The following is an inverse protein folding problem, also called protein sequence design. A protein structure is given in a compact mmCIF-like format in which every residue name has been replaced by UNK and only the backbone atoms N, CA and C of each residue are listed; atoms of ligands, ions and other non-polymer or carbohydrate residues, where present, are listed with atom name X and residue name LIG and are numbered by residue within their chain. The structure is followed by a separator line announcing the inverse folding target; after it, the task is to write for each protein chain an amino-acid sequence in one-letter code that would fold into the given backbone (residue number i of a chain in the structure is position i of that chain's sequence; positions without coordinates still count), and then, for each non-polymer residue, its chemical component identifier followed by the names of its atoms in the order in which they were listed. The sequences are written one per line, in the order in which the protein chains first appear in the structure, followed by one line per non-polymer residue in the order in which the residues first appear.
data_IF_678321490707
#
_entry.id   IF_678321490707
#
_cell.length_a   1.000
_cell.length_b   1.000
_cell.length_c   1.000
_cell.angle_alpha   90.00
_cell.angle_beta   90.00
_cell.angle_gamma   90.00
#
_symmetry.space_group_name_H-M   'P 1'
#
loop_
_entity.id
_entity.type
_entity.pdbx_description
1 polymer ?
#
# COMPACT_ATOMS: atom_id res chain seq x y z
N UNK A 1 -27.90 -2.31 7.63
CA UNK A 1 -26.58 -3.37 7.75
C UNK A 1 -25.60 -3.29 8.44
N UNK A 2 -24.63 -4.06 8.99
CA UNK A 2 -24.28 -3.98 10.36
C UNK A 2 -22.89 -2.98 10.04
N UNK A 3 -22.45 -1.74 10.69
CA UNK A 3 -21.22 -1.25 10.58
C UNK A 3 -19.89 -2.36 10.56
N UNK A 4 -19.81 -3.15 11.26
CA UNK A 4 -18.63 -4.12 10.80
C UNK A 4 -18.37 -4.58 9.43
N UNK A 5 -19.54 -4.59 8.91
CA UNK A 5 -19.33 -5.43 7.31
C UNK A 5 -18.90 -4.03 6.30
N UNK A 6 -19.31 -3.19 6.61
CA UNK A 6 -18.31 -2.08 5.74
C UNK A 6 -17.02 -1.69 6.38
N UNK A 7 -16.88 -1.70 7.32
CA UNK A 7 -15.33 -1.76 7.96
C UNK A 7 -14.16 -3.10 7.35
N UNK A 8 -15.16 -4.40 7.14
CA UNK A 8 -14.63 -5.28 6.51
C UNK A 8 -14.12 -5.25 5.38
N UNK A 9 -15.38 -4.47 4.30
CA UNK A 9 -15.40 -4.19 2.73
C UNK A 9 -14.03 -3.29 2.48
N UNK A 10 -14.27 -2.12 3.65
CA UNK A 10 -13.07 -1.09 3.15
C UNK A 10 -11.47 -2.12 3.52
N UNK A 11 -11.49 -2.82 4.50
CA UNK A 11 -10.12 -2.92 4.89
C UNK A 11 -9.93 -4.58 4.11
N UNK A 12 -10.57 -4.99 3.79
CA UNK A 12 -10.75 -5.86 2.01
C UNK A 12 -10.30 -5.23 0.48
N UNK A 13 -10.88 -4.23 0.35
CA UNK A 13 -10.97 -3.11 -0.49
C UNK A 13 -9.34 -2.67 -0.46
N UNK A 14 -8.77 -1.88 0.68
CA UNK A 14 -7.71 -1.47 0.90
C UNK A 14 -6.36 -2.63 0.51
N UNK A 15 -6.63 -3.98 1.38
CA UNK A 15 -5.77 -4.81 0.96
C UNK A 15 -5.50 -5.37 -0.53
N UNK A 16 -6.64 -5.32 -1.28
CA UNK A 16 -6.24 -5.83 -2.39
C UNK A 16 -5.75 -4.76 -3.52
N UNK A 17 -6.36 -3.50 -2.96
CA UNK A 17 -5.52 -2.32 -3.65
C UNK A 17 -4.27 -2.16 -3.24
N UNK A 18 -3.41 -2.60 -1.79
CA UNK A 18 -2.01 -2.51 -1.53
C UNK A 18 -1.28 -3.71 -2.54
N UNK A 19 -2.10 -4.95 -2.52
CA UNK A 19 -1.76 -6.22 -3.16
C UNK A 19 -1.01 -5.62 -4.78
N UNK A 20 -2.02 -5.21 -5.05
CA UNK A 20 -2.04 -4.33 -6.71
C UNK A 20 -0.53 -3.38 -6.89
N UNK A 21 -0.94 -2.02 -5.61
CA UNK A 21 0.17 -1.57 -5.76
C UNK A 21 1.78 -2.34 -5.41
N UNK A 22 1.98 -2.96 -4.83
CA UNK A 22 3.44 -4.00 -4.97
C UNK A 22 3.69 -4.40 -5.76
N UNK A 23 2.51 -5.41 -6.31
CA UNK A 23 2.75 -6.16 -7.76
C UNK A 23 3.22 -5.01 -8.69
N UNK A 24 2.43 -4.04 -8.82
CA UNK A 24 3.18 -3.24 -9.82
C UNK A 24 4.34 -2.27 -10.02
N UNK A 25 4.07 -2.08 -8.44
CA UNK A 25 5.63 -1.43 -8.50
C UNK A 25 6.77 -1.90 -8.34
N UNK A 26 6.62 -3.62 -8.15
CA UNK A 26 7.55 -4.83 -8.25
C UNK A 26 7.94 -4.55 -9.88
N UNK A 27 6.94 -4.63 -10.36
CA UNK A 27 6.84 -5.01 -12.21
C UNK A 27 7.45 -3.47 -12.91
N UNK A 28 7.63 -2.84 -12.27
CA UNK A 28 7.81 -1.29 -12.77
C UNK A 28 9.73 -1.60 -12.16
N UNK A 29 9.97 -1.54 -11.17
CA UNK A 29 11.30 -2.17 -10.77
C UNK A 29 12.74 -2.99 -11.66
N UNK A 30 11.24 -4.27 -11.65
CA UNK A 30 11.81 -5.62 -13.11
C UNK A 30 12.28 -4.87 -14.06
N UNK A 31 11.39 -4.19 -14.62
CA UNK A 31 11.18 -3.74 -15.90
C UNK A 31 12.37 -2.61 -15.96
N UNK A 32 12.67 -1.55 -15.25
CA UNK A 32 13.91 -0.81 -14.75
C UNK A 32 15.07 -1.91 -15.02
N UNK A 33 15.32 -2.63 -13.92
CA UNK A 33 16.21 -3.80 -14.18
C UNK A 33 16.69 -4.36 -15.17
N UNK A 34 15.29 -4.56 -16.23
CA UNK A 34 15.84 -5.23 -17.56
C UNK A 34 16.43 -4.04 -18.38
N UNK A 35 15.89 -2.45 -18.60
CA UNK A 35 16.59 -1.80 -19.35
C UNK A 35 18.08 -1.56 -19.12
N UNK A 36 18.17 -1.02 -17.57
CA UNK A 36 19.51 -1.41 -17.29
C UNK A 36 20.47 -2.05 -16.71
N UNK A 37 19.83 -3.26 -17.80
CA UNK A 37 20.81 -4.69 -17.32
C UNK A 37 22.09 -4.50 -17.90
N UNK A 38 22.72 -3.88 -19.24
CA UNK A 38 23.75 -3.70 -19.56
C UNK A 38 24.90 -2.26 -18.74
N UNK A 39 24.20 -1.72 -17.34
CA UNK A 39 24.71 -0.98 -16.69
C UNK A 39 25.54 -1.84 -15.01
N UNK A 40 24.68 -3.35 -15.36
CA UNK A 40 25.00 -4.08 -14.25
C UNK A 40 25.85 -5.29 -14.17
N UNK A 41 26.77 -5.29 -13.49
CA UNK A 41 28.02 -6.15 -13.47
C UNK A 41 27.65 -7.80 -13.43
N UNK A 42 28.21 -8.28 -14.27
CA UNK A 42 27.96 -9.66 -14.26
C UNK A 42 27.91 -10.70 -13.25
N UNK A 43 27.26 -10.99 -11.99
CA UNK A 43 27.16 -11.77 -10.87
C UNK A 43 25.99 -11.12 -10.11
N UNK A 44 25.98 -9.73 -10.38
CA UNK A 44 24.99 -9.13 -9.41
C UNK A 44 23.90 -9.25 -9.72
N UNK A 45 22.82 -9.36 -11.15
CA UNK A 45 21.50 -9.87 -11.22
C UNK A 45 20.93 -10.32 -10.43
N UNK A 46 21.57 -11.16 -9.96
CA UNK A 46 20.28 -12.22 -8.66
C UNK A 46 19.69 -11.56 -7.66
N UNK A 47 21.10 -10.80 -7.12
CA UNK A 47 21.04 -9.96 -5.66
C UNK A 47 20.37 -9.06 -6.10
N UNK A 48 20.34 -7.99 -7.63
CA UNK A 48 19.10 -6.59 -7.95
C UNK A 48 18.02 -6.51 -8.24
N UNK A 49 17.55 -7.88 -8.73
CA UNK A 49 16.24 -8.92 -8.53
C UNK A 49 15.46 -8.71 -7.41
N UNK A 50 16.82 -9.86 -6.32
CA UNK A 50 15.89 -9.51 -4.98
C UNK A 50 15.64 -8.65 -4.19
N UNK A 51 16.51 -7.56 -4.28
CA UNK A 51 16.52 -6.32 -4.18
C UNK A 51 15.44 -5.22 -4.63
N UNK A 52 14.82 -5.20 -5.91
CA UNK A 52 13.90 -5.11 -6.38
C UNK A 52 12.62 -5.54 -5.78
N UNK A 53 12.51 -7.00 -5.78
CA UNK A 53 11.13 -7.15 -5.44
C UNK A 53 10.86 -6.93 -4.08
N UNK A 54 11.90 -6.99 -3.08
CA UNK A 54 11.75 -6.18 -1.82
C UNK A 54 11.27 -4.66 -1.57
N UNK A 55 11.91 -3.57 -2.68
CA UNK A 55 11.42 -2.50 -2.59
C UNK A 55 10.52 -2.30 -3.39
N UNK A 56 9.87 -3.05 -4.41
CA UNK A 56 8.89 -2.95 -4.93
C UNK A 56 7.48 -2.92 -3.50
N UNK A 57 7.59 -4.21 -2.79
CA UNK A 57 7.01 -3.73 -1.67
C UNK A 57 6.75 -2.65 -0.88
N UNK A 58 7.78 -2.53 -0.30
CA UNK A 58 7.89 -1.61 0.44
C UNK A 58 7.14 0.06 -0.20
N UNK A 59 7.64 0.17 -1.65
CA UNK A 59 7.37 1.39 -2.67
C UNK A 59 5.95 1.10 -2.62
N UNK A 60 5.37 0.10 -2.72
CA UNK A 60 3.87 -0.22 -3.12
C UNK A 60 3.56 0.13 -2.14
N UNK A 61 3.29 -0.07 -0.49
CA UNK A 61 3.07 0.10 0.69
C UNK A 61 3.24 1.72 0.75
N UNK A 62 4.03 2.03 0.44
CA UNK A 62 4.33 3.67 0.41
C UNK A 62 2.96 4.48 -0.21
N UNK A 63 2.78 4.26 -1.96
CA UNK A 63 2.00 4.42 -2.61
C UNK A 63 0.51 4.01 -2.20
N UNK A 64 0.58 2.85 -1.31
CA UNK A 64 -0.89 2.83 -0.79
C UNK A 64 -1.31 3.51 0.44
N UNK A 65 -0.56 3.74 1.63
CA UNK A 65 -0.54 4.56 2.73
C UNK A 65 -0.93 6.31 2.27
N UNK A 66 -0.04 6.75 0.39
CA UNK A 66 -0.57 8.17 0.70
C UNK A 66 -1.45 7.80 -0.04
N UNK A 67 -2.23 7.71 -1.03
CA UNK A 67 -3.19 6.91 -1.89
C UNK A 67 -4.53 6.73 -0.61
N UNK A 68 -4.65 6.02 0.18
CA UNK A 68 -5.56 5.72 1.37
C UNK A 68 -5.69 7.26 2.01
N UNK A 69 -4.54 7.98 2.29
CA UNK A 69 -4.56 9.10 3.43
C UNK A 69 -5.49 10.40 1.88
N UNK A 70 -4.96 10.21 0.91
CA UNK A 70 -5.97 11.00 0.06
C UNK A 70 -7.11 10.51 -0.36
N UNK A 71 -7.88 9.08 -0.44
CA UNK A 71 -9.30 9.03 -0.66
C UNK A 71 -10.05 9.48 0.99
N UNK A 72 -9.33 9.12 2.04
CA UNK A 72 -10.06 9.50 3.17
C UNK A 72 -10.53 10.79 3.25
N UNK A 73 -9.45 11.67 2.94
CA UNK A 73 -9.70 13.04 3.36
C UNK A 73 -10.02 13.60 1.92
N UNK A 74 -10.10 12.77 0.93
CA UNK A 74 -11.36 13.08 -0.13
C UNK A 74 -12.85 12.94 -0.31
N UNK A 75 -13.05 12.21 0.43
CA UNK A 75 -13.99 11.00 0.82
C UNK A 75 -15.17 11.91 1.83
N UNK A 76 -14.40 12.38 2.63
CA UNK A 76 -14.77 12.61 4.35
C UNK A 76 -15.18 11.24 4.68
N UNK A 77 -14.22 10.04 4.94
CA UNK A 77 -14.50 9.09 5.06
C UNK A 77 -14.14 8.45 6.39
N UNK A 78 -13.71 9.94 7.39
CA UNK A 78 -13.54 9.70 8.79
C UNK A 78 -14.62 9.40 9.49
N UNK A 79 -15.76 10.07 9.01
CA UNK A 79 -17.29 9.77 9.73
C UNK A 79 -17.43 8.56 9.70
N UNK A 80 -17.47 7.57 8.59
CA UNK A 80 -17.66 6.23 8.24
C UNK A 80 -16.48 5.12 8.86
N UNK A 81 -15.20 5.81 9.13
CA UNK A 81 -13.89 4.64 9.75
C UNK A 81 -14.09 4.82 11.49
N UNK A 82 -15.26 6.27 12.09
CA UNK A 82 -15.41 6.39 13.80
C UNK A 82 -15.41 4.86 14.28
N UNK A 83 -15.23 3.45 13.93
CA UNK A 83 -15.50 2.77 15.13
C UNK A 83 -13.60 2.27 15.06
N UNK A 84 -12.46 3.13 13.80
CA UNK A 84 -11.45 2.41 14.03
C UNK A 84 -10.71 3.21 14.44
N UNK A 85 -11.11 4.98 14.25
CA UNK A 85 -10.35 6.34 15.17
C UNK A 85 -10.51 6.52 16.33
N UNK A 86 -11.94 5.46 17.16
CA UNK A 86 -12.14 6.23 18.77
C UNK A 86 -10.80 6.34 19.53
N UNK A 87 -9.95 7.19 19.03
CA UNK A 87 -9.47 8.16 20.41
C UNK A 87 -10.00 8.38 21.69
N UNK A 88 -9.57 7.68 22.73
CA UNK A 88 -10.24 7.77 23.99
C UNK A 88 -10.51 9.28 24.48
N UNK A 89 -11.57 9.85 24.01
CA UNK A 89 -12.28 10.83 24.84
C UNK A 89 -13.64 10.47 25.37
N UNK A 90 -12.69 10.17 26.63
CA UNK A 90 -14.11 9.74 27.73
C UNK A 90 -14.56 10.83 28.34
N UNK A 91 -16.02 11.17 28.12
CA UNK A 91 -16.82 12.57 28.78
C UNK A 91 -16.94 12.21 29.74
N UNK A 92 -16.09 12.97 30.87
CA UNK A 92 -16.63 12.82 32.28
C UNK A 92 -18.04 13.78 32.57
N UNK A 93 -19.48 13.51 32.63
CA UNK A 93 -20.16 14.01 33.04
C UNK A 93 -20.33 14.43 34.38
#
# INVERSE_FOLDING_TARGET
MGKKLNTFLFVAAGTVLDILLAIAAAAVLVMLLYFCRDLVPEGAMPLMMSVAAICGIILGMIAYQRIAAWVIRKFNLEDKLYPLFRSGKKHPD
#
